data_IF_737526942034
#
_entry.id   IF_737526942034
#
_cell.length_a   1.000
_cell.length_b   1.000
_cell.length_c   1.000
_cell.angle_alpha   90.00
_cell.angle_beta   90.00
_cell.angle_gamma   90.00
#
_symmetry.space_group_name_H-M   'P 1'
#
loop_
_entity.id
_entity.type
_entity.pdbx_description
1 polymer ?
#
# COMPACT_ATOMS: atom_id res chain seq x y z
N UNK A 1 -19.89 -7.68 7.16
CA UNK A 1 -18.25 -7.80 6.82
C UNK A 1 -17.28 -7.31 8.28
N UNK A 2 -16.22 -7.85 8.79
CA UNK A 2 -15.59 -7.75 9.80
C UNK A 2 -14.48 -6.53 9.11
N UNK A 3 -14.24 -5.46 9.89
CA UNK A 3 -13.30 -4.37 9.34
C UNK A 3 -11.87 -5.11 9.17
N UNK A 4 -10.96 -4.94 8.54
CA UNK A 4 -9.66 -5.36 8.34
C UNK A 4 -8.85 -4.30 9.73
N UNK A 5 -8.07 -5.14 10.52
CA UNK A 5 -7.52 -4.85 11.03
C UNK A 5 -6.03 -4.47 10.52
N UNK A 6 -5.02 -3.34 11.44
CA UNK A 6 -4.00 -3.06 10.67
C UNK A 6 -2.80 -3.82 10.59
N UNK A 7 -2.80 -5.16 11.97
CA UNK A 7 -2.34 -6.16 12.08
C UNK A 7 -2.58 -7.72 10.74
N UNK A 8 -3.98 -7.15 10.56
CA UNK A 8 -4.39 -8.32 9.30
C UNK A 8 -3.71 -7.84 7.78
N UNK A 9 -3.64 -6.38 7.67
CA UNK A 9 -3.23 -5.52 6.68
C UNK A 9 -2.13 -6.31 6.53
N UNK A 10 -1.39 -6.00 7.59
CA UNK A 10 0.62 -6.07 7.60
C UNK A 10 0.92 -7.32 7.32
N UNK A 11 0.16 -8.20 7.56
CA UNK A 11 0.11 -9.87 7.81
C UNK A 11 -0.13 -10.58 6.10
N UNK A 12 -0.97 -9.82 5.86
CA UNK A 12 -1.26 -10.24 4.16
C UNK A 12 -0.62 -9.88 3.17
N UNK A 13 0.08 -8.41 3.50
CA UNK A 13 1.37 -7.91 2.49
C UNK A 13 2.58 -8.75 2.88
N UNK A 14 2.98 -8.72 4.39
CA UNK A 14 3.79 -9.75 4.27
C UNK A 14 4.21 -11.26 3.75
N UNK A 15 3.02 -11.50 3.41
CA UNK A 15 3.06 -13.25 2.83
C UNK A 15 3.15 -12.16 1.51
N UNK A 16 2.74 -11.58 1.11
CA UNK A 16 3.01 -11.32 -0.41
C UNK A 16 3.91 -10.89 -0.89
N UNK A 17 4.79 -10.53 -0.19
CA UNK A 17 6.32 -10.14 -0.26
C UNK A 17 7.05 -10.50 -0.96
N UNK A 18 7.53 -11.55 -1.62
CA UNK A 18 7.90 -12.07 -2.80
C UNK A 18 7.70 -11.64 -4.14
N UNK A 19 5.85 -11.42 -4.23
CA UNK A 19 5.23 -11.41 -5.38
C UNK A 19 5.37 -9.89 -5.76
N UNK A 20 5.57 -9.17 -4.74
CA UNK A 20 5.20 -8.10 -4.10
C UNK A 20 6.63 -6.88 -5.23
N UNK A 21 7.47 -7.68 -5.11
CA UNK A 21 8.81 -7.43 -4.90
C UNK A 21 9.12 -7.50 -6.84
N UNK A 22 8.54 -8.65 -6.89
CA UNK A 22 8.52 -9.17 -8.51
C UNK A 22 8.22 -7.93 -9.28
N UNK A 23 7.06 -7.55 -8.44
CA UNK A 23 6.59 -6.20 -9.33
C UNK A 23 7.59 -5.04 -9.51
N UNK A 24 8.89 -4.78 -9.10
CA UNK A 24 9.81 -3.36 -9.09
C UNK A 24 9.39 -2.90 -8.12
N UNK A 25 8.50 -3.61 -6.84
CA UNK A 25 8.48 -2.76 -5.88
C UNK A 25 9.73 -2.40 -4.97
N UNK A 26 9.89 -1.45 -4.52
CA UNK A 26 11.17 -1.04 -3.36
C UNK A 26 10.45 -1.04 -2.01
N UNK A 27 9.52 -0.16 -2.06
CA UNK A 27 8.88 0.07 -0.47
C UNK A 27 7.49 -0.19 -0.62
N UNK A 28 6.69 -0.70 0.17
CA UNK A 28 5.03 -0.42 0.47
C UNK A 28 5.23 0.14 1.83
N UNK A 29 4.09 1.08 2.14
CA UNK A 29 3.54 1.39 3.19
C UNK A 29 2.24 1.32 3.17
N UNK A 30 1.57 1.34 4.55
CA UNK A 30 0.05 1.18 5.10
C UNK A 30 -0.09 3.11 5.56
N UNK A 31 -1.14 3.88 5.03
CA UNK A 31 -1.16 5.04 5.84
C UNK A 31 -3.00 5.25 5.72
N UNK A 32 -3.53 5.78 6.60
CA UNK A 32 -4.54 6.22 6.17
C UNK A 32 -5.55 5.84 7.64
N UNK A 33 -7.15 5.04 7.27
CA UNK A 33 -7.56 4.82 8.48
C UNK A 33 -7.15 3.66 8.72
N UNK A 34 -6.83 2.80 8.16
CA UNK A 34 -6.22 1.41 8.59
C UNK A 34 -5.12 1.69 9.86
N UNK A 35 -4.15 2.49 9.40
CA UNK A 35 -3.35 2.77 10.00
C UNK A 35 -3.48 3.74 11.50
N UNK A 36 -4.32 4.20 11.62
CA UNK A 36 -5.10 5.39 12.88
C UNK A 36 -6.42 4.30 13.13
N UNK A 37 -6.68 3.03 13.06
CA UNK A 37 -7.46 2.13 13.83
C UNK A 37 -8.97 2.36 13.42
N UNK A 38 -9.12 3.26 12.64
CA UNK A 38 -10.90 3.87 12.25
C UNK A 38 -11.54 3.53 11.11
N UNK A 39 -10.94 2.62 10.47
CA UNK A 39 -11.02 1.50 9.05
C UNK A 39 -12.83 0.94 9.38
N UNK A 40 -13.65 1.05 8.41
CA UNK A 40 -14.84 0.71 8.73
C UNK A 40 -15.12 -0.84 7.45
N UNK A 41 -16.11 -1.38 7.51
CA UNK A 41 -16.21 -2.61 6.83
C UNK A 41 -15.97 -2.60 5.17
N UNK A 42 -16.21 -1.40 5.10
CA UNK A 42 -16.29 -0.75 3.86
C UNK A 42 -15.06 0.42 3.58
N UNK A 43 -14.08 0.45 4.63
CA UNK A 43 -13.05 1.29 4.44
C UNK A 43 -12.40 1.22 3.04
N UNK A 44 -11.54 1.68 2.29
CA UNK A 44 -10.64 1.35 1.38
C UNK A 44 -8.88 1.51 2.00
N UNK A 45 -8.48 0.52 1.57
CA UNK A 45 -7.00 0.29 2.47
C UNK A 45 -5.91 1.19 1.32
N UNK A 46 -5.46 2.36 2.14
CA UNK A 46 -4.24 3.47 1.45
C UNK A 46 -3.18 2.99 1.63
N UNK A 47 -2.45 2.93 0.67
CA UNK A 47 -1.06 2.40 -0.32
C UNK A 47 -0.38 3.07 0.08
N UNK A 48 1.08 3.43 0.02
CA UNK A 48 2.04 4.34 -0.89
C UNK A 48 2.99 3.17 -0.89
N UNK A 49 3.23 3.29 -2.47
CA UNK A 49 4.19 2.48 -2.91
C UNK A 49 5.48 3.10 -3.77
N UNK A 50 6.52 2.84 -3.60
CA UNK A 50 7.50 3.19 -4.11
C UNK A 50 8.40 2.07 -5.16
N UNK A 51 8.65 2.38 -6.16
CA UNK A 51 9.62 1.72 -6.51
C UNK A 51 10.59 1.71 -7.55
N UNK A 52 11.62 0.70 -7.60
CA UNK A 52 13.11 0.84 -7.92
C UNK A 52 13.01 1.64 -9.22
N UNK A 53 14.12 2.30 -9.90
CA UNK A 53 14.46 3.43 -10.26
C UNK A 53 13.94 2.15 -11.98
N UNK A 54 13.59 3.26 -12.84
CA UNK A 54 13.18 2.22 -14.21
C UNK A 54 12.10 1.35 -13.75
N UNK A 55 11.79 0.98 -13.02
CA UNK A 55 10.36 -0.09 -12.35
C UNK A 55 9.41 0.10 -12.58
N UNK A 56 8.94 1.31 -11.91
CA UNK A 56 7.59 1.58 -12.89
C UNK A 56 7.10 1.78 -14.13
N UNK A 57 6.03 1.20 -14.13
CA UNK A 57 5.11 1.02 -15.59
C UNK A 57 3.56 0.78 -14.69
N UNK A 58 3.20 1.15 -15.84
CA UNK A 58 1.40 1.38 -16.01
C UNK A 58 0.99 -0.23 -15.70
N UNK A 59 1.53 -1.07 -16.11
CA UNK A 59 0.81 -2.80 -15.97
C UNK A 59 1.72 -2.56 -14.74
N UNK A 60 2.70 -2.72 -14.22
CA UNK A 60 2.85 -2.87 -12.76
C UNK A 60 2.51 -2.22 -11.88
N UNK A 61 1.79 -0.72 -11.98
CA UNK A 61 0.96 -0.33 -11.18
C UNK A 61 -0.13 -0.83 -11.10
N UNK A 62 -0.94 -1.14 -12.19
CA UNK A 62 -1.95 -2.08 -12.35
C UNK A 62 -1.80 -3.41 -11.63
N UNK A 63 -1.24 -4.05 -11.98
CA UNK A 63 -1.13 -5.19 -11.66
C UNK A 63 -0.68 -5.67 -9.56
N UNK A 64 0.15 -4.29 -9.24
CA UNK A 64 -0.02 -4.11 -7.78
C UNK A 64 -1.31 -4.14 -7.17
N UNK A 65 -2.27 -3.13 -7.90
CA UNK A 65 -3.13 -2.79 -7.32
C UNK A 65 -4.29 -4.05 -7.64
N UNK A 66 -4.37 -4.98 -8.41
CA UNK A 66 -5.14 -5.74 -8.50
C UNK A 66 -4.70 -6.70 -7.55
N UNK A 67 -3.65 -7.51 -7.52
CA UNK A 67 -2.78 -8.22 -5.97
C UNK A 67 -3.19 -8.00 -5.17
N UNK A 68 -3.04 -6.23 -4.46
CA UNK A 68 -3.96 -5.98 -3.17
C UNK A 68 -5.13 -6.20 -2.68
N UNK A 69 -5.93 -5.89 -4.18
CA UNK A 69 -7.45 -5.75 -3.37
C UNK A 69 -8.02 -7.54 -3.86
N UNK A 70 -7.13 -8.00 -4.47
CA UNK A 70 -7.73 -9.78 -4.44
C UNK A 70 -7.40 -10.39 -3.33
N UNK A 71 -6.13 -9.61 -2.70
CA UNK A 71 -5.98 -10.41 -1.41
C UNK A 71 -6.25 -9.90 -0.41
N UNK A 72 -6.57 -8.73 -0.05
CA UNK A 72 -7.21 -7.90 0.63
C UNK A 72 -8.69 -7.72 1.06
N UNK A 73 -9.15 -8.11 0.00
CA UNK A 73 -10.83 -8.27 -0.31
C UNK A 73 -11.27 -7.01 -0.10
N UNK A 74 -10.70 -5.67 -0.30
CA UNK A 74 -11.48 -4.73 -0.49
C UNK A 74 -10.76 -3.09 -1.27
N UNK A 75 -10.80 -2.30 -1.58
CA UNK A 75 -10.77 -1.51 -2.49
C UNK A 75 -8.95 -0.97 -2.05
N UNK A 76 -8.39 -0.61 -2.85
CA UNK A 76 -7.06 -0.29 -2.31
C UNK A 76 -6.59 1.06 -3.12
N UNK A 77 -6.37 2.10 -2.38
CA UNK A 77 -6.49 3.44 -3.34
C UNK A 77 -4.61 3.38 -3.00
N UNK A 78 -3.88 3.41 -4.60
CA UNK A 78 -2.48 3.19 -4.28
C UNK A 78 -1.89 4.57 -4.73
N UNK A 79 -1.02 4.72 -4.17
CA UNK A 79 -0.59 5.93 -4.46
C UNK A 79 1.42 5.81 -4.26
N UNK A 80 1.76 5.97 -5.20
CA UNK A 80 2.86 6.51 -5.78
C UNK A 80 3.88 7.70 -5.13
N UNK A 81 5.29 7.24 -4.56
CA UNK A 81 5.95 8.39 -4.12
C UNK A 81 5.90 9.86 -4.95
N UNK A 82 6.25 9.73 -6.31
CA UNK A 82 5.81 10.73 -6.77
C UNK A 82 4.73 11.60 -7.20
N UNK A 83 3.61 10.72 -6.94
CA UNK A 83 2.68 11.41 -6.74
C UNK A 83 2.21 12.33 -5.23
N UNK A 84 3.11 12.38 -4.28
CA UNK A 84 3.07 12.99 -3.38
C UNK A 84 2.78 14.72 -3.83
N UNK A 85 1.88 15.28 -3.02
CA UNK A 85 1.82 17.06 -3.55
C UNK A 85 3.06 17.67 -2.38
N UNK A 86 3.43 18.66 -2.38
CA UNK A 86 4.30 19.02 -1.22
C UNK A 86 3.43 19.59 -0.28
N UNK A 87 2.01 19.78 -0.44
CA UNK A 87 0.90 19.86 0.76
C UNK A 87 0.45 18.71 1.45
N UNK A 88 0.04 17.42 1.04
CA UNK A 88 -0.45 16.32 1.51
C UNK A 88 0.62 15.35 1.53
N UNK A 89 1.74 15.56 1.06
CA UNK A 89 3.07 14.24 1.08
C UNK A 89 3.02 14.38 2.42
N UNK A 90 3.08 15.66 3.18
CA UNK A 90 4.15 15.61 4.36
C UNK A 90 3.09 14.89 5.72
N UNK A 91 2.27 15.14 5.81
CA UNK A 91 1.36 13.87 6.29
C UNK A 91 0.71 12.84 5.96
N UNK A 92 1.25 12.30 4.76
CA UNK A 92 0.98 10.97 4.05
C UNK A 92 2.15 10.50 4.95
N UNK A 93 3.44 10.49 4.45
CA UNK A 93 4.66 9.80 4.76
C UNK A 93 4.85 10.11 6.24
N UNK A 94 4.48 11.37 7.21
CA UNK A 94 4.50 10.76 9.14
C UNK A 94 3.71 10.40 9.37
N UNK A 95 2.28 9.57 8.65
CA UNK A 95 1.59 8.46 8.99
C UNK A 95 2.03 6.96 8.61
N UNK A 96 2.11 6.94 7.44
CA UNK A 96 2.72 6.09 7.07
C UNK A 96 3.66 5.21 7.81
N UNK A 97 3.44 3.78 7.39
CA UNK A 97 4.29 2.03 8.77
C UNK A 97 4.55 1.24 7.21
N UNK A 98 5.31 0.89 7.56
CA UNK A 98 6.37 0.32 6.09
C UNK A 98 5.51 -1.17 6.64
N UNK A 99 5.19 -1.83 5.36
CA UNK A 99 4.42 -3.19 5.42
C UNK A 99 5.79 -4.34 4.67
N UNK A 100 6.84 -3.52 3.44
CA UNK A 100 7.62 -3.81 2.92
C UNK A 100 8.76 -2.67 3.19
N UNK A 101 9.98 -3.16 3.66
CA UNK A 101 11.16 -1.86 3.76
C UNK A 101 11.62 -1.95 2.46
N UNK A 102 12.32 -0.65 2.33
CA UNK A 102 13.31 -0.49 1.26
C UNK A 102 14.51 -1.38 1.74
N UNK A 103 14.98 -1.85 0.68
CA UNK A 103 16.40 -2.67 0.75
C UNK A 103 17.69 -1.99 1.31
#
# INVERSE_FOLDING_TARGET
MTPLTKHQVFEIIGHLEPEIRALGVSRLAVFGSVVRGESGPDSDVDVLVQFLPGSKTFERFLALSDLLEAKLGRRVELVTTEALSPFFGSHILAEAQDAIRAA
#
